data_IF_330655607033
#
_entry.id   IF_330655607033
#
_cell.length_a   1.000
_cell.length_b   1.000
_cell.length_c   1.000
_cell.angle_alpha   90.00
_cell.angle_beta   90.00
_cell.angle_gamma   90.00
#
_symmetry.space_group_name_H-M   'P 1'
#
loop_
_entity.id
_entity.type
_entity.pdbx_description
1 polymer ?
#
# COMPACT_ATOMS: atom_id res chain seq x y z
N UNK A 1 -6.34 14.18 6.31
CA UNK A 1 -5.47 13.07 5.37
C UNK A 1 -6.87 13.29 3.80
N UNK A 2 -6.14 13.45 3.13
CA UNK A 2 -7.04 13.64 1.45
C UNK A 2 -7.23 12.02 1.37
N UNK A 3 -7.64 11.26 0.44
CA UNK A 3 -7.49 9.90 -0.63
C UNK A 3 -6.19 10.00 -1.52
N UNK A 4 -5.84 11.35 -1.91
CA UNK A 4 -5.04 11.45 -2.62
C UNK A 4 -3.60 11.55 -1.95
N UNK A 5 -3.92 11.91 -0.74
CA UNK A 5 -2.36 12.40 -0.01
C UNK A 5 -2.43 10.58 0.95
N UNK A 6 -3.25 10.20 1.33
CA UNK A 6 -3.00 8.50 1.84
C UNK A 6 -2.61 7.82 0.48
N UNK A 7 -3.35 7.68 -1.06
CA UNK A 7 -2.37 7.33 -2.25
C UNK A 7 -1.03 7.39 -2.74
N UNK A 8 -0.49 9.00 -2.46
CA UNK A 8 0.81 9.21 -2.73
C UNK A 8 2.16 8.80 -1.34
N UNK A 9 1.47 8.34 0.09
CA UNK A 9 2.26 8.17 1.18
C UNK A 9 1.85 6.11 0.49
N UNK A 10 0.87 5.34 0.54
CA UNK A 10 0.86 4.25 -0.44
C UNK A 10 2.33 3.77 -1.45
N UNK A 11 2.06 4.68 -2.50
CA UNK A 11 3.03 4.83 -3.10
C UNK A 11 4.42 5.20 -3.14
N UNK A 12 5.18 5.87 -2.12
CA UNK A 12 6.45 5.60 -1.69
C UNK A 12 6.44 4.67 -0.41
N UNK A 13 5.53 4.25 0.07
CA UNK A 13 5.96 3.25 1.25
C UNK A 13 6.60 1.75 0.21
N UNK A 14 5.26 1.69 -0.99
CA UNK A 14 5.71 0.44 -1.61
C UNK A 14 7.00 0.44 -2.24
N UNK A 15 7.19 2.08 -2.93
CA UNK A 15 8.58 2.32 -3.53
C UNK A 15 9.67 1.98 -2.63
N UNK A 16 9.95 2.07 -1.09
CA UNK A 16 10.52 1.82 -0.10
C UNK A 16 10.84 0.20 -0.10
N UNK A 17 9.37 -0.40 0.09
CA UNK A 17 9.85 -1.38 0.07
C UNK A 17 10.39 -2.08 -0.72
N UNK A 18 10.24 -2.06 -2.19
CA UNK A 18 10.88 -2.33 -3.12
C UNK A 18 12.55 -2.03 -3.17
N UNK A 19 13.09 -0.61 -3.01
CA UNK A 19 14.33 0.07 -2.83
C UNK A 19 14.83 -1.24 -1.59
N UNK A 20 13.89 -1.60 -0.54
CA UNK A 20 14.46 -2.34 0.64
C UNK A 20 14.78 -3.94 0.54
N UNK A 21 14.39 -4.43 -1.33
CA UNK A 21 14.21 -5.43 -1.62
C UNK A 21 13.53 -6.76 -1.40
N UNK A 22 12.46 -5.69 -0.49
CA UNK A 22 11.30 -6.53 0.23
C UNK A 22 10.26 -6.92 -0.80
N UNK A 23 9.69 -6.31 -1.89
CA UNK A 23 9.32 -6.66 -2.92
C UNK A 23 9.76 -6.44 -4.04
N UNK A 24 9.83 -7.42 -4.86
CA UNK A 24 9.64 -7.64 -6.48
C UNK A 24 9.04 -7.16 -7.31
N UNK A 25 8.44 -5.69 -7.40
CA UNK A 25 7.02 -5.42 -8.33
C UNK A 25 7.70 -4.48 -8.76
N UNK A 26 6.92 -3.89 -9.97
CA UNK A 26 6.93 -2.53 -10.35
C UNK A 26 6.48 -1.72 -9.78
N UNK A 27 6.56 -0.59 -9.33
CA UNK A 27 6.16 0.59 -8.70
C UNK A 27 5.13 1.01 -9.42
N UNK A 28 3.57 0.93 -8.61
CA UNK A 28 2.04 1.57 -9.16
C UNK A 28 2.21 2.60 -9.05
N UNK A 29 1.42 3.53 -9.80
CA UNK A 29 1.32 5.00 -9.79
C UNK A 29 0.13 5.54 -8.86
N UNK A 30 0.46 6.31 -8.62
CA UNK A 30 -0.58 6.79 -7.07
C UNK A 30 -2.30 6.96 -8.17
N UNK A 31 -2.50 6.87 -9.43
CA UNK A 31 -3.73 6.72 -9.71
C UNK A 31 -4.47 5.45 -10.07
N UNK A 32 -3.43 4.15 -9.70
CA UNK A 32 -3.46 2.99 -10.38
C UNK A 32 -4.01 2.76 -8.12
N UNK A 33 -3.46 3.29 -7.20
CA UNK A 33 -4.14 3.39 -6.10
C UNK A 33 -5.29 3.62 -5.91
N UNK A 34 -6.13 3.21 -5.60
CA UNK A 34 -7.97 3.29 -5.26
C UNK A 34 -7.87 3.08 -4.14
N UNK A 35 -8.17 4.41 -3.23
CA UNK A 35 -8.41 4.39 -1.88
C UNK A 35 -10.06 4.64 -1.82
N UNK A 36 -10.80 4.12 -1.05
CA UNK A 36 -11.95 3.76 -0.98
C UNK A 36 -12.46 4.31 0.90
N UNK A 37 -13.56 5.23 1.33
CA UNK A 37 -13.88 5.56 2.67
C UNK A 37 -13.46 3.62 3.16
N UNK A 38 -13.28 3.32 4.18
CA UNK A 38 -13.42 2.45 5.17
C UNK A 38 -15.05 2.25 5.40
N UNK A 39 -15.67 1.18 5.10
CA UNK A 39 -17.17 0.95 5.50
C UNK A 39 -16.68 -0.40 6.74
N UNK A 40 -17.62 0.49 8.04
CA UNK A 40 -17.19 -0.27 9.05
C UNK A 40 -16.22 0.22 10.28
N UNK A 41 -16.82 0.27 11.43
CA UNK A 41 -16.07 0.44 13.08
C UNK A 41 -14.80 -0.40 13.27
N UNK A 42 -13.61 0.60 13.48
CA UNK A 42 -12.68 0.10 13.33
C UNK A 42 -11.38 -0.42 12.35
N UNK A 43 -11.83 -0.25 11.25
CA UNK A 43 -11.23 -0.77 10.28
C UNK A 43 -10.50 0.73 9.54
N UNK A 44 -10.09 1.66 10.25
CA UNK A 44 -9.30 3.14 9.85
C UNK A 44 -10.51 4.26 8.96
N UNK A 45 -9.98 4.62 8.64
CA UNK A 45 -11.34 6.23 7.81
C UNK A 45 -10.91 5.83 6.52
N UNK A 46 -10.06 5.16 5.91
CA UNK A 46 -9.71 4.99 4.67
C UNK A 46 -9.09 3.16 4.48
N UNK A 47 -9.39 2.74 3.57
CA UNK A 47 -8.77 1.37 2.68
C UNK A 47 -8.20 1.40 1.32
N UNK A 48 -7.30 0.33 1.08
CA UNK A 48 -7.14 0.51 -0.55
C UNK A 48 -6.63 -1.14 -0.59
N UNK A 49 -7.24 -1.47 -1.79
CA UNK A 49 -7.15 -3.26 -2.61
C UNK A 49 -5.45 -3.25 -3.36
N UNK A 50 -4.86 -2.17 -2.90
CA UNK A 50 -3.33 -2.20 -3.71
C UNK A 50 -2.82 -3.90 -3.51
N UNK A 51 -2.16 -4.32 -2.20
CA UNK A 51 -1.73 -5.24 -1.44
C UNK A 51 -2.22 -6.26 -2.79
N UNK A 52 -3.26 -6.48 -3.00
CA UNK A 52 -3.89 -7.63 -3.89
C UNK A 52 -3.31 -7.28 -4.96
N UNK A 53 -3.38 -6.83 -5.34
CA UNK A 53 -2.92 -6.00 -6.51
C UNK A 53 -1.50 -6.74 -7.10
N UNK A 54 -0.45 -6.12 -6.14
CA UNK A 54 0.94 -6.47 -6.25
C UNK A 54 1.37 -7.63 -5.20
N UNK A 55 0.07 -8.47 -5.07
CA UNK A 55 0.74 -10.30 -4.60
C UNK A 55 1.13 -10.91 -5.97
N UNK A 56 -0.01 -10.82 -6.66
CA UNK A 56 0.34 -11.68 -7.78
C UNK A 56 1.73 -11.32 -8.32
N UNK A 57 1.81 -9.99 -8.97
CA UNK A 57 3.40 -10.26 -9.20
C UNK A 57 4.60 -10.14 -8.17
N UNK A 58 4.88 -10.06 -7.19
CA UNK A 58 5.41 -10.08 -5.95
C UNK A 58 5.55 -11.82 -5.94
N UNK A 59 4.47 -12.91 -6.07
CA UNK A 59 4.78 -13.96 -6.14
C UNK A 59 4.62 -14.24 -3.95
N UNK A 60 4.13 -13.18 -3.49
CA UNK A 60 4.05 -13.17 -2.01
C UNK A 60 2.64 -13.45 -1.65
N UNK A 61 1.76 -13.51 -0.66
CA UNK A 61 0.43 -13.41 -0.47
C UNK A 61 -0.09 -12.12 0.10
N UNK A 62 -1.01 -11.86 -0.29
CA UNK A 62 -1.61 -10.45 -0.18
C UNK A 62 -1.41 -9.89 1.20
N UNK A 63 -1.14 -10.61 2.37
CA UNK A 63 -0.93 -10.07 3.77
C UNK A 63 0.04 -10.09 4.23
N UNK A 64 1.36 -10.51 3.37
CA UNK A 64 2.67 -10.27 3.59
C UNK A 64 2.87 -9.08 2.89
N UNK A 65 2.49 -8.88 1.75
CA UNK A 65 2.04 -7.42 1.18
C UNK A 65 1.78 -6.53 1.83
N UNK A 66 0.97 -6.29 2.30
CA UNK A 66 -0.18 -5.73 3.23
C UNK A 66 1.11 -5.06 4.35
N UNK A 67 0.99 -6.14 5.47
CA UNK A 67 2.43 -6.08 6.37
C UNK A 67 3.63 -5.35 6.24
N UNK A 68 4.35 -5.86 4.43
CA UNK A 68 5.75 -4.95 4.51
C UNK A 68 5.51 -3.22 4.10
N UNK A 69 4.10 -2.97 3.14
CA UNK A 69 3.60 -1.78 3.09
C UNK A 69 3.60 -0.80 4.50
N UNK A 70 2.44 -1.44 4.98
CA UNK A 70 2.04 -1.01 6.34
C UNK A 70 3.70 -0.30 7.35
N UNK A 71 4.36 -1.35 7.65
CA UNK A 71 5.76 -0.86 7.74
C UNK A 71 6.29 0.38 7.49
N UNK A 72 6.31 0.43 5.87
CA UNK A 72 6.84 1.48 5.37
C UNK A 72 6.49 3.17 5.06
N UNK A 73 4.56 2.67 5.44
CA UNK A 73 3.93 3.85 5.67
C UNK A 73 3.86 4.36 7.25
N UNK A 74 4.24 3.46 8.49
CA UNK A 74 4.58 4.00 9.71
C UNK A 74 5.49 5.00 9.76
N UNK A 75 6.91 4.53 9.03
CA UNK A 75 8.46 5.27 8.98
C UNK A 75 7.65 6.80 8.17
N UNK A 76 6.83 6.98 7.46
CA UNK A 76 6.60 8.22 7.36
C UNK A 76 5.49 9.42 8.28
N UNK A 77 6.81 10.43 8.60
CA UNK A 77 5.53 11.21 9.45
C UNK A 77 4.49 11.85 9.02
#
# INVERSE_FOLDING_TARGET
>A
MTPAELARAVVGAVRRAVEAGELDVPVPDVAAVKVTRARGAGRGEYATGIALRLAGPAGLPARTVAERVARHLTATP
#
